data_IF_458689489793
#
_entry.id   IF_458689489793
#
_cell.length_a   1.000
_cell.length_b   1.000
_cell.length_c   1.000
_cell.angle_alpha   90.00
_cell.angle_beta   90.00
_cell.angle_gamma   90.00
#
_symmetry.space_group_name_H-M   'P 1'
#
loop_
_entity.id
_entity.type
_entity.pdbx_description
1 polymer ?
#
# COMPACT_ATOMS: atom_id res chain seq x y z
N UNK A 1 10.38 10.01 -13.85
CA UNK A 1 9.23 10.78 -13.49
C UNK A 1 8.41 9.72 -14.12
N UNK A 2 6.89 9.34 -13.38
CA UNK A 2 6.18 8.66 -13.17
C UNK A 2 5.16 9.71 -14.38
N UNK A 3 4.85 8.96 -15.61
CA UNK A 3 3.16 9.66 -16.18
C UNK A 3 2.27 9.87 -15.46
N UNK A 4 2.02 11.13 -15.07
CA UNK A 4 0.87 11.78 -14.70
C UNK A 4 -0.31 10.94 -15.17
N UNK A 5 -0.61 10.34 -16.13
CA UNK A 5 -1.72 9.74 -17.49
C UNK A 5 -1.89 8.09 -16.72
N UNK A 6 -0.63 7.72 -15.91
CA UNK A 6 -1.30 6.26 -14.84
C UNK A 6 -1.07 6.07 -13.63
N UNK A 7 -1.08 7.93 -13.22
CA UNK A 7 -1.29 7.86 -11.87
C UNK A 7 -3.60 8.34 -11.86
N UNK A 8 -3.75 9.14 -12.86
CA UNK A 8 -4.95 9.32 -12.82
C UNK A 8 -5.36 7.56 -13.68
N UNK A 9 -5.16 7.30 -14.35
CA UNK A 9 -6.20 5.67 -14.37
C UNK A 9 -5.75 5.03 -13.22
N UNK A 10 -4.82 4.66 -12.52
CA UNK A 10 -4.42 4.08 -11.54
C UNK A 10 -5.40 4.49 -10.28
N UNK A 11 -5.85 5.93 -10.35
CA UNK A 11 -6.72 6.35 -9.09
C UNK A 11 -8.23 5.80 -9.67
N UNK A 12 -8.75 6.39 -10.83
CA UNK A 12 -9.97 6.05 -11.13
C UNK A 12 -10.43 4.52 -11.22
N UNK A 13 -9.54 3.79 -11.67
CA UNK A 13 -9.99 2.04 -11.48
C UNK A 13 -9.99 1.73 -10.45
N UNK A 14 -9.57 2.10 -8.96
CA UNK A 14 -8.99 1.81 -7.47
C UNK A 14 -8.21 0.83 -7.11
N UNK A 15 -7.12 0.76 -8.42
CA UNK A 15 -6.27 -0.45 -8.59
C UNK A 15 -5.33 -1.09 -7.28
N UNK A 16 -5.66 0.16 -6.00
CA UNK A 16 -4.58 0.32 -4.89
C UNK A 16 -4.75 -1.05 -4.19
N UNK A 17 -6.00 -1.51 -4.03
CA UNK A 17 -6.29 -2.77 -3.54
C UNK A 17 -5.91 -4.11 -4.47
N UNK A 18 -5.54 -4.11 -4.99
CA UNK A 18 -5.49 -5.17 -6.62
C UNK A 18 -4.27 -5.30 -7.06
N UNK A 19 -2.77 -4.00 -6.99
CA UNK A 19 -1.87 -3.60 -6.92
C UNK A 19 -1.11 -5.39 -6.11
N UNK A 20 -0.48 -5.79 -7.24
CA UNK A 20 0.36 -7.14 -6.53
C UNK A 20 1.41 -6.59 -5.83
N UNK A 21 1.99 -5.02 -5.97
CA UNK A 21 3.32 -4.57 -5.36
C UNK A 21 2.81 -3.91 -3.75
N UNK A 22 1.15 -3.36 -3.76
CA UNK A 22 0.88 -2.89 -2.67
C UNK A 22 0.61 -4.25 -1.61
N UNK A 23 0.03 -5.05 -2.11
CA UNK A 23 -0.21 -6.50 -1.14
C UNK A 23 1.03 -6.98 -1.01
N UNK A 24 2.01 -7.06 -1.60
CA UNK A 24 3.03 -7.81 -0.95
C UNK A 24 3.82 -6.52 -0.33
N UNK A 25 3.94 -5.29 -0.59
CA UNK A 25 4.65 -4.57 0.73
C UNK A 25 3.91 -4.32 1.72
N UNK A 26 2.75 -4.72 2.21
CA UNK A 26 2.45 -4.48 3.45
C UNK A 26 2.22 -5.70 3.96
N UNK A 27 2.50 -6.59 3.59
CA UNK A 27 3.31 -8.09 4.05
C UNK A 27 4.60 -8.47 4.54
N UNK A 28 5.83 -7.77 3.61
CA UNK A 28 6.87 -8.53 3.55
C UNK A 28 7.80 -6.44 3.72
N UNK A 29 9.04 -7.06 4.19
CA UNK A 29 10.16 -5.21 4.01
C UNK A 29 11.22 -5.97 3.02
N UNK A 30 11.16 -7.19 2.21
CA UNK A 30 11.92 -7.47 1.25
C UNK A 30 12.14 -6.52 -0.09
N UNK A 31 12.41 -6.09 -0.72
CA UNK A 31 12.76 -5.39 -1.85
C UNK A 31 11.45 -6.60 -3.16
N UNK A 32 10.83 -5.73 -3.97
CA UNK A 32 10.10 -6.43 -4.61
C UNK A 32 10.06 -6.15 -5.85
N UNK A 33 10.96 -6.95 -7.07
CA UNK A 33 11.30 -7.16 -8.14
C UNK A 33 10.27 -7.71 -9.34
N UNK A 34 9.87 -6.00 -9.76
CA UNK A 34 8.73 -6.57 -10.94
C UNK A 34 8.37 -7.30 -11.89
N UNK A 35 9.96 -7.53 -12.31
CA UNK A 35 10.10 -8.64 -13.58
C UNK A 35 10.27 -10.32 -12.59
N UNK A 36 9.98 -10.50 -11.84
CA UNK A 36 9.93 -11.73 -10.60
C UNK A 36 8.36 -12.31 -9.75
N UNK A 37 7.35 -11.53 -10.21
CA UNK A 37 6.13 -11.48 -9.86
C UNK A 37 5.49 -12.11 -10.49
N UNK A 38 5.28 -13.43 -10.03
CA UNK A 38 4.19 -13.97 -10.91
C UNK A 38 2.55 -13.73 -10.40
N UNK A 39 2.47 -12.89 -11.29
CA UNK A 39 1.15 -12.51 -11.28
C UNK A 39 -0.15 -13.46 -11.33
N UNK A 40 0.40 -14.86 -11.89
CA UNK A 40 -1.02 -15.16 -11.62
C UNK A 40 -1.12 -16.39 -10.55
N UNK A 41 -0.02 -15.86 -9.17
CA UNK A 41 -0.13 -16.96 -8.23
C UNK A 41 -1.44 -16.11 -7.37
N UNK A 42 -2.24 -17.85 -6.88
CA UNK A 42 -3.56 -17.83 -5.97
C UNK A 42 -3.46 -16.91 -4.43
N UNK A 43 -1.96 -16.17 -4.43
CA UNK A 43 -1.71 -15.72 -3.16
C UNK A 43 -1.78 -14.15 -3.50
N UNK A 44 -2.19 -13.72 -4.64
CA UNK A 44 -2.33 -12.47 -5.37
C UNK A 44 -3.37 -11.99 -5.40
N UNK A 45 -3.74 -10.55 -5.57
CA UNK A 45 -5.04 -10.02 -6.01
C UNK A 45 -5.38 -10.28 -7.61
N UNK A 46 -6.40 -10.64 -7.60
CA UNK A 46 -7.48 -11.76 -8.88
C UNK A 46 -6.91 -11.02 -10.09
N UNK A 47 -6.97 -9.19 -9.92
CA UNK A 47 -6.28 -8.56 -11.24
C UNK A 47 -4.84 -7.64 -11.11
N UNK A 48 -4.25 -8.68 -10.22
CA UNK A 48 -2.66 -8.28 -10.52
C UNK A 48 -1.87 -7.95 -11.77
N UNK A 49 -1.98 -9.11 -12.27
CA UNK A 49 -1.95 -9.05 -14.07
C UNK A 49 -2.37 -7.83 -14.76
N UNK A 50 -3.69 -7.64 -14.83
CA UNK A 50 -4.13 -6.33 -15.42
C UNK A 50 -3.75 -5.10 -15.10
N UNK A 51 -3.38 -5.19 -13.88
CA UNK A 51 -2.38 -3.49 -12.68
C UNK A 51 -1.48 -3.87 -13.66
N UNK A 52 -0.31 -4.72 -13.41
CA UNK A 52 0.89 -4.56 -14.38
C UNK A 52 1.00 -4.85 -16.11
N UNK A 53 0.04 -4.84 -16.36
CA UNK A 53 -0.27 -4.79 -17.79
C UNK A 53 -0.70 -3.41 -18.22
N UNK A 54 -1.50 -2.82 -17.61
CA UNK A 54 -1.75 -1.44 -17.61
C UNK A 54 -0.57 -0.74 -17.38
N UNK A 55 -0.04 -1.25 -16.06
CA UNK A 55 1.30 0.05 -15.70
C UNK A 55 2.76 -0.17 -17.01
N UNK A 56 2.85 -1.54 -17.94
CA UNK A 56 3.53 -1.35 -18.54
C UNK A 56 3.17 -1.17 -20.04
N UNK A 57 1.85 -0.91 -20.18
CA UNK A 57 1.24 0.40 -21.80
C UNK A 57 1.80 1.95 -21.44
N UNK A 58 1.53 2.03 -19.97
CA UNK A 58 2.12 3.12 -19.50
C UNK A 58 3.51 3.56 -19.67
N UNK A 59 4.49 2.87 -20.30
CA UNK A 59 6.01 2.44 -20.17
C UNK A 59 6.11 2.52 -18.76
N UNK A 60 5.70 1.63 -17.84
CA UNK A 60 6.01 1.35 -16.00
C UNK A 60 6.02 -0.25 -16.01
N UNK A 61 6.91 -0.81 -16.80
CA UNK A 61 7.47 -1.73 -17.03
C UNK A 61 8.24 -2.86 -16.06
N UNK A 62 9.41 -1.76 -15.65
CA UNK A 62 10.23 -2.39 -14.91
C UNK A 62 10.86 -1.94 -13.58
N UNK A 63 10.59 -2.15 -12.63
CA UNK A 63 10.77 -1.89 -11.15
C UNK A 63 11.13 -2.26 -9.97
N UNK A 64 12.07 -2.16 -8.96
CA UNK A 64 12.08 -2.59 -8.10
C UNK A 64 11.21 -1.59 -6.61
N UNK A 65 10.55 -1.82 -5.83
CA UNK A 65 9.97 -1.38 -5.04
C UNK A 65 10.59 -1.80 -3.31
N UNK A 66 10.69 -0.71 -2.85
CA UNK A 66 11.35 -0.37 -1.10
C UNK A 66 10.24 -0.71 -0.51
N UNK A 67 9.82 -1.82 0.08
CA UNK A 67 8.31 -1.51 1.48
C UNK A 67 8.96 -1.01 3.02
N UNK A 68 8.40 0.18 2.77
CA UNK A 68 8.83 0.98 4.24
C UNK A 68 7.90 1.02 5.44
N UNK A 69 8.48 0.16 6.68
CA UNK A 69 7.69 0.13 7.65
C UNK A 69 8.57 1.01 8.95
N UNK A 70 7.39 1.49 9.74
CA UNK A 70 7.87 2.35 11.18
C UNK A 70 7.55 1.51 12.26
N UNK A 71 7.85 1.34 13.46
CA UNK A 71 7.76 1.05 14.51
C UNK A 71 6.40 1.84 15.08
N UNK A 72 6.17 3.15 14.47
CA UNK A 72 5.05 3.61 14.66
C UNK A 72 3.39 2.97 14.07
N UNK A 73 4.05 2.45 13.01
CA UNK A 73 2.80 1.66 12.18
C UNK A 73 2.43 2.16 10.93
N UNK A 74 3.67 3.51 10.43
CA UNK A 74 3.47 3.98 8.78
C UNK A 74 3.52 3.11 8.32
N UNK A 75 3.43 2.53 6.81
CA UNK A 75 3.88 1.98 6.21
C UNK A 75 4.06 2.90 4.75
N UNK A 76 4.81 2.36 3.80
CA UNK A 76 5.01 3.46 2.41
C UNK A 76 5.90 2.32 1.50
N UNK A 77 5.71 2.56 0.28
CA UNK A 77 6.23 1.73 -0.86
C UNK A 77 6.93 2.63 -1.46
N UNK A 78 8.34 2.93 -1.82
CA UNK A 78 8.82 3.94 -2.46
C UNK A 78 9.56 2.54 -3.77
N UNK A 79 8.67 2.90 -4.81
CA UNK A 79 9.54 2.48 -5.89
C UNK A 79 10.64 2.97 -7.56
N UNK A 80 11.35 2.76 -7.35
CA UNK A 80 12.30 3.38 -8.82
C UNK A 80 11.82 2.37 -10.25
N UNK A 81 11.70 2.85 -11.08
CA UNK A 81 11.11 2.60 -12.12
C UNK A 81 12.61 3.09 -13.60
N UNK A 82 12.34 2.20 -14.45
CA UNK A 82 12.96 2.18 -15.52
C UNK A 82 12.78 1.84 -16.79
N UNK A 83 12.44 3.23 -17.58
CA UNK A 83 11.75 2.76 -18.81
C UNK A 83 12.75 1.50 -19.53
N UNK A 84 13.63 1.60 -19.91
CA UNK A 84 14.51 0.57 -20.45
C UNK A 84 14.99 -0.96 -19.90
N UNK A 85 14.76 -1.87 -20.42
CA UNK A 85 15.09 -2.99 -20.43
C UNK A 85 16.14 -3.58 -19.99
N UNK A 86 17.26 -2.76 -20.74
CA UNK A 86 18.76 -3.33 -20.60
C UNK A 86 19.12 -2.76 -19.02
N UNK A 87 18.35 -2.05 -18.43
CA UNK A 87 18.70 -1.62 -17.19
C UNK A 87 18.60 -2.31 -15.89
N UNK A 88 17.61 -3.33 -16.43
CA UNK A 88 17.61 -4.22 -14.90
C UNK A 88 18.33 -4.82 -14.03
N UNK A 89 19.64 -5.08 -15.04
CA UNK A 89 20.85 -5.47 -13.88
C UNK A 89 21.06 -4.46 -13.24
N UNK A 90 21.26 -3.49 -13.32
CA UNK A 90 22.02 -2.07 -12.76
C UNK A 90 20.83 -1.49 -11.63
N UNK A 91 19.77 -1.98 -11.84
CA UNK A 91 18.99 -1.77 -10.61
C UNK A 91 19.34 -2.94 -9.46
N UNK A 92 19.50 -4.40 -10.09
CA UNK A 92 19.71 -5.18 -8.72
C UNK A 92 20.92 -4.85 -8.14
N UNK A 93 22.36 -4.70 -9.00
CA UNK A 93 23.15 -4.29 -8.43
C UNK A 93 23.28 -2.88 -7.31
N UNK A 94 22.10 -1.74 -7.98
CA UNK A 94 22.27 -0.76 -7.25
C UNK A 94 21.14 -1.01 -5.79
N UNK A 95 20.92 -2.68 -5.75
CA UNK A 95 19.39 -2.63 -4.49
C UNK A 95 20.10 -1.80 -3.09
N UNK A 96 21.67 -2.23 -2.63
CA UNK A 96 21.38 -1.86 -1.42
C UNK A 96 21.72 -0.07 -1.06
N UNK A 97 21.87 0.66 -2.03
CA UNK A 97 21.92 1.94 -2.42
C UNK A 97 20.60 2.79 -2.39
N UNK A 98 19.93 2.12 -3.57
CA UNK A 98 18.22 2.18 -3.65
C UNK A 98 17.31 2.20 -2.16
N UNK A 99 18.11 0.90 -1.58
CA UNK A 99 16.99 0.98 -0.43
C UNK A 99 17.63 1.94 0.84
N UNK A 100 18.93 2.62 0.70
CA UNK A 100 19.06 2.87 1.56
C UNK A 100 18.77 4.46 1.24
N UNK A 101 18.64 5.18 -0.56
CA UNK A 101 17.54 6.11 -0.81
C UNK A 101 16.52 5.94 0.12
N UNK A 102 15.52 5.05 -0.42
CA UNK A 102 13.88 4.96 -0.28
C UNK A 102 13.46 5.11 1.21
N UNK A 103 14.64 4.59 2.18
CA UNK A 103 14.38 5.01 3.34
C UNK A 103 14.54 6.03 3.97
N UNK A 104 15.62 7.39 3.43
CA UNK A 104 15.70 8.44 3.84
C UNK A 104 14.34 10.03 2.98
N UNK A 105 14.42 9.15 1.75
CA UNK A 105 13.52 9.84 0.86
C UNK A 105 11.55 9.16 1.89
N UNK A 106 11.65 8.54 2.43
CA UNK A 106 10.29 8.10 3.20
C UNK A 106 10.16 8.63 4.08
N UNK A 107 11.36 8.81 5.05
CA UNK A 107 11.51 9.54 6.64
C UNK A 107 11.40 11.12 5.99
N UNK A 108 12.09 11.66 5.16
CA UNK A 108 11.50 12.97 4.48
C UNK A 108 10.45 13.46 4.00
N UNK A 109 9.98 12.28 3.68
CA UNK A 109 7.96 12.49 3.37
C UNK A 109 7.43 12.50 4.55
N UNK A 110 7.56 11.31 5.32
CA UNK A 110 6.86 11.12 6.26
C UNK A 110 7.11 12.69 7.61
N UNK A 111 7.92 13.01 7.37
CA UNK A 111 7.84 14.97 8.47
C UNK A 111 7.59 15.97 7.48
N UNK A 112 7.37 15.96 6.23
CA UNK A 112 6.28 16.82 5.32
C UNK A 112 5.08 16.60 5.40
N UNK A 113 4.54 15.21 5.40
CA UNK A 113 3.29 15.07 5.89
C UNK A 113 2.66 15.62 7.20
N UNK A 114 3.76 15.17 8.15
CA UNK A 114 3.76 15.48 10.11
C UNK A 114 3.65 17.07 10.25
N UNK A 115 4.42 17.90 9.21
CA UNK A 115 4.14 19.30 9.19
C UNK A 115 2.99 19.75 8.53
N UNK A 116 2.45 19.44 7.91
CA UNK A 116 1.34 19.84 7.14
C UNK A 116 0.02 19.76 7.52
N UNK A 117 -0.90 20.41 8.34
CA UNK A 117 -1.63 19.89 8.86
C UNK A 117 -3.13 19.97 8.28
N UNK A 118 -2.77 20.36 6.66
CA UNK A 118 -3.79 20.47 5.47
C UNK A 118 -3.69 19.26 5.12
N UNK A 119 -2.77 18.15 4.99
CA UNK A 119 -2.78 16.85 4.60
C UNK A 119 -3.21 16.49 5.14
N UNK A 120 -3.05 16.39 6.87
CA UNK A 120 -3.10 15.35 7.88
C UNK A 120 -5.45 15.54 8.28
N UNK A 121 -5.78 16.59 7.38
CA UNK A 121 -7.00 17.08 7.70
C UNK A 121 -7.56 15.89 7.04
N UNK A 122 -7.20 15.43 5.49
CA UNK A 122 -7.26 14.60 4.93
C UNK A 122 -7.20 13.02 5.31
N UNK A 123 -6.25 12.77 6.31
CA UNK A 123 -6.28 11.69 7.00
C UNK A 123 -6.85 11.63 8.06
N UNK A 124 -8.15 10.46 7.83
CA UNK A 124 -9.31 10.63 8.94
C UNK A 124 -9.04 9.95 10.34
N UNK A 125 -9.32 11.19 11.42
CA UNK A 125 -8.79 10.68 12.78
C UNK A 125 -9.54 9.46 12.89
N UNK A 126 -8.99 8.35 13.07
CA UNK A 126 -9.97 7.19 14.11
C UNK A 126 -10.08 7.32 15.20
N UNK A 127 -10.70 7.11 15.41
CA UNK A 127 -10.81 6.71 17.12
C UNK A 127 -10.00 5.35 17.30
N UNK A 128 -9.50 4.82 18.74
CA UNK A 128 -8.89 3.86 19.05
C UNK A 128 -10.09 2.49 19.11
N UNK A 129 -11.09 2.85 19.14
CA UNK A 129 -12.19 1.74 19.19
C UNK A 129 -12.36 1.55 17.66
N UNK A 130 -12.09 2.29 16.88
CA UNK A 130 -12.03 2.48 14.97
C UNK A 130 -11.05 1.61 14.66
N UNK A 131 -9.64 1.80 15.15
CA UNK A 131 -8.22 1.22 14.79
C UNK A 131 -8.75 -0.28 15.36
N UNK A 132 -9.05 -0.62 16.43
CA UNK A 132 -9.10 -1.92 17.12
C UNK A 132 -10.10 -2.79 16.52
N UNK A 133 -11.34 -2.38 15.91
CA UNK A 133 -11.68 -3.11 14.94
C UNK A 133 -11.46 -2.97 13.70
N UNK A 134 -10.76 -2.36 12.87
CA UNK A 134 -10.12 -2.04 11.94
C UNK A 134 -9.09 -3.28 11.65
N UNK A 135 -8.35 -3.49 13.11
CA UNK A 135 -7.31 -4.20 13.25
C UNK A 135 -7.63 -5.84 12.68
N UNK A 136 -8.39 -6.03 13.48
CA UNK A 136 -8.93 -7.10 13.90
C UNK A 136 -10.17 -7.20 12.54
N UNK A 137 -10.64 -7.09 11.74
CA UNK A 137 -11.16 -6.73 10.39
C UNK A 137 -10.14 -7.06 9.59
N UNK A 138 -9.22 -6.57 9.60
CA UNK A 138 -8.11 -6.60 8.39
C UNK A 138 -7.17 -7.71 8.87
N UNK A 139 -7.19 -8.74 9.93
CA UNK A 139 -6.50 -10.40 10.61
C UNK A 139 -7.83 -11.02 9.76
N UNK A 140 -8.96 -10.77 8.95
CA UNK A 140 -10.27 -11.59 8.30
C UNK A 140 -10.78 -11.95 9.51
N UNK A 141 -10.93 -11.18 10.85
CA UNK A 141 -12.00 -11.49 11.69
C UNK A 141 -13.15 -10.89 11.33
N UNK A 142 -14.15 -12.01 11.83
CA UNK A 142 -15.75 -11.75 12.13
C UNK A 142 -15.98 -10.69 12.49
N UNK A 143 -17.49 -9.68 12.15
CA UNK A 143 -18.17 -9.49 13.67
C UNK A 143 -17.59 -9.61 14.98
N UNK A 144 -18.77 -11.08 14.60
CA UNK A 144 -18.75 -11.56 15.74
C UNK A 144 -17.21 -12.21 16.89
N UNK A 145 -16.72 -12.30 15.98
CA UNK A 145 -15.33 -12.70 16.57
C UNK A 145 -14.60 -11.43 17.26
N UNK A 146 -14.73 -10.30 16.68
CA UNK A 146 -14.32 -8.93 17.05
C UNK A 146 -15.16 -8.32 18.12
N UNK A 147 -16.01 -8.34 18.28
CA UNK A 147 -17.08 -8.03 19.48
C UNK A 147 -16.68 -9.04 20.12
N UNK A 148 -16.24 -10.59 20.65
CA UNK A 148 -16.16 -11.06 21.70
C UNK A 148 -14.73 -11.24 22.20
N UNK A 149 -13.71 -10.58 21.31
CA UNK A 149 -12.27 -10.06 21.37
C UNK A 149 -12.19 -8.73 21.98
N UNK A 150 -13.17 -7.85 21.72
CA UNK A 150 -13.46 -6.38 22.55
C UNK A 150 -13.88 -6.44 23.16
N UNK A 151 -14.82 -7.24 23.79
CA UNK A 151 -15.45 -7.15 24.96
C UNK A 151 -17.02 -6.34 24.76
N UNK A 152 -17.56 -6.22 23.42
CA UNK A 152 -18.23 -5.39 22.93
C UNK A 152 -19.27 -6.41 22.18
N UNK A 153 -20.25 -5.16 21.80
CA UNK A 153 -21.48 -6.23 20.81
C UNK A 153 -21.48 -6.20 19.28
N UNK A 154 -21.37 -6.89 18.91
CA UNK A 154 -21.61 -7.16 17.44
C UNK A 154 -21.96 -5.94 16.76
N UNK A 155 -23.03 -5.33 17.03
CA UNK A 155 -23.63 -4.37 16.66
C UNK A 155 -22.68 -3.02 16.45
N UNK A 156 -21.79 -3.04 18.19
CA UNK A 156 -21.28 -1.72 18.35
C UNK A 156 -19.41 -1.97 16.90
N UNK A 157 -19.44 -3.44 17.00
CA UNK A 157 -18.12 -3.39 15.61
C UNK A 157 -18.65 -3.00 14.63
N UNK A 158 -19.95 -3.35 14.00
CA UNK A 158 -20.68 -3.16 13.00
C UNK A 158 -20.68 -1.48 12.78
N UNK A 159 -21.24 -0.55 13.89
CA UNK A 159 -20.83 0.46 13.89
C UNK A 159 -19.53 1.18 13.62
N UNK A 160 -18.92 0.96 14.75
CA UNK A 160 -17.10 1.55 14.34
C UNK A 160 -16.84 1.18 13.29
N UNK A 161 -16.98 0.03 11.91
CA UNK A 161 -16.71 -0.07 10.67
C UNK A 161 -17.07 0.47 9.92
N UNK A 162 -18.52 1.31 10.06
CA UNK A 162 -19.13 1.79 9.30
C UNK A 162 -18.67 3.33 9.39
N UNK A 163 -18.23 3.62 10.32
CA UNK A 163 -17.69 4.91 10.94
C UNK A 163 -16.38 4.95 10.42
N UNK A 164 -15.19 3.84 10.61
CA UNK A 164 -14.01 3.73 9.46
C UNK A 164 -14.34 3.89 8.30
N UNK A 165 -15.33 3.09 7.31
CA UNK A 165 -15.79 3.16 5.85
C UNK A 165 -16.10 5.37 5.72
N UNK A 166 -17.03 5.86 6.31
CA UNK A 166 -17.66 7.10 6.53
C UNK A 166 -16.48 8.23 6.41
N UNK A 167 -15.72 7.66 7.66
CA UNK A 167 -14.36 8.71 7.57
C UNK A 167 -13.32 8.46 6.71
N UNK A 168 -13.15 7.31 5.61
CA UNK A 168 -11.30 6.72 4.98
C UNK A 168 -12.82 7.07 3.22
N UNK A 169 -13.94 7.23 3.58
CA UNK A 169 -14.54 7.25 1.54
C UNK A 169 -14.19 6.28 1.37
N UNK A 170 -14.20 5.06 1.97
CA UNK A 170 -14.01 3.64 1.48
C UNK A 170 -15.47 2.99 1.57
N UNK A 171 -15.21 2.56 -0.10
CA UNK A 171 -16.75 1.28 0.05
C UNK A 171 -16.05 0.43 -0.50
#
# INVERSE_FOLDING_TARGET
>A
NCPTSWFDAYTERHYLTQDPVVFLGLKQTQPIFWNKLDCDSPWLPSASREVMNLAADFGVRNGVSFPLHTPQGEHGILSFISKERSNSDLMFENVPMLSFCASYIFNAALQLIKSRPDLMKHLAELSDREKECLFWASEGKTSWEIATTLGISERTVNFHLNQVTNKTDSK
#
